data_IF_895400460924
#
_entry.id   IF_895400460924
#
_cell.length_a   1.000
_cell.length_b   1.000
_cell.length_c   1.000
_cell.angle_alpha   90.00
_cell.angle_beta   90.00
_cell.angle_gamma   90.00
#
_symmetry.space_group_name_H-M   'P 1'
#
loop_
_entity.id
_entity.type
_entity.pdbx_description
1 polymer ?
#
# COMPACT_ATOMS: atom_id res chain seq x y z
N UNK A 1 3.83 22.76 -21.91
CA UNK A 1 4.61 23.62 -20.89
C UNK A 1 5.56 22.76 -20.47
N UNK A 2 7.14 23.08 -19.90
CA UNK A 2 7.54 22.89 -18.58
C UNK A 2 6.89 23.24 -17.67
N UNK A 3 6.73 22.24 -16.63
CA UNK A 3 6.68 22.71 -15.15
C UNK A 3 7.38 24.10 -14.87
N UNK A 4 7.12 24.97 -13.98
CA UNK A 4 7.83 26.12 -13.28
C UNK A 4 8.42 25.51 -12.50
N UNK A 5 9.60 25.36 -11.90
CA UNK A 5 10.94 24.77 -10.77
C UNK A 5 10.58 25.78 -9.97
N UNK A 6 10.47 25.28 -8.28
CA UNK A 6 10.61 26.13 -6.99
C UNK A 6 11.62 25.44 -6.41
N UNK A 7 12.48 25.91 -5.81
CA UNK A 7 13.01 25.54 -4.41
C UNK A 7 13.00 25.85 -3.55
N UNK A 8 12.48 25.42 -2.54
CA UNK A 8 12.27 25.65 -0.91
C UNK A 8 13.26 26.47 -0.53
N UNK A 9 14.65 26.12 -0.22
CA UNK A 9 15.54 25.99 -0.26
C UNK A 9 15.93 25.36 1.33
N UNK A 10 16.24 25.85 1.84
CA UNK A 10 16.78 24.92 3.80
C UNK A 10 16.17 25.55 5.02
N UNK A 11 15.63 24.67 5.52
CA UNK A 11 14.32 24.48 6.75
C UNK A 11 13.86 23.52 6.51
N UNK A 12 12.37 24.02 7.30
CA UNK A 12 11.42 23.12 7.25
C UNK A 12 10.41 23.64 6.33
N UNK A 13 10.29 22.95 5.13
CA UNK A 13 9.64 23.57 3.82
C UNK A 13 8.16 23.00 3.72
N UNK A 14 6.86 23.51 3.77
CA UNK A 14 6.20 22.83 3.32
C UNK A 14 5.17 23.93 2.64
N UNK A 15 4.17 22.37 1.25
CA UNK A 15 3.80 22.72 0.49
C UNK A 15 2.12 21.92 0.49
N UNK A 16 1.15 23.20 0.00
CA UNK A 16 0.11 22.59 0.41
C UNK A 16 -0.28 22.22 -1.14
N UNK A 17 -1.20 21.58 -1.57
CA UNK A 17 -1.65 20.97 -2.80
C UNK A 17 -2.75 20.90 -3.09
N UNK A 18 -3.53 22.14 -4.10
CA UNK A 18 -4.79 21.57 -4.06
C UNK A 18 -5.29 20.97 -5.59
N UNK A 19 -4.13 20.61 -6.58
CA UNK A 19 -4.32 20.03 -7.88
C UNK A 19 -4.65 18.48 -7.85
N UNK A 20 -5.27 18.15 -8.74
CA UNK A 20 -6.15 16.65 -8.29
C UNK A 20 -4.91 15.57 -8.56
N UNK A 21 -3.80 15.91 -9.17
CA UNK A 21 -2.88 14.92 -9.09
C UNK A 21 -1.25 15.54 -8.41
N UNK A 22 -0.25 14.61 -8.17
CA UNK A 22 0.81 14.99 -7.09
C UNK A 22 1.48 13.55 -7.54
N UNK A 23 2.85 13.49 -8.18
CA UNK A 23 3.82 12.68 -8.60
C UNK A 23 4.86 12.91 -7.87
N UNK A 24 5.68 11.80 -7.42
CA UNK A 24 6.65 11.52 -6.82
C UNK A 24 7.77 11.70 -8.23
N UNK A 25 9.17 12.39 -7.86
CA UNK A 25 9.91 12.89 -8.71
C UNK A 25 10.86 11.57 -9.25
N UNK A 26 10.91 10.41 -8.10
CA UNK A 26 12.11 9.64 -7.80
C UNK A 26 13.67 10.42 -7.31
N UNK A 27 13.78 11.66 -6.95
CA UNK A 27 14.57 12.50 -6.02
C UNK A 27 13.81 12.58 -4.94
N UNK A 28 15.01 12.40 -3.74
CA UNK A 28 14.51 13.01 -2.24
C UNK A 28 13.80 14.34 -2.01
N UNK A 29 12.89 14.44 -1.37
CA UNK A 29 12.46 15.67 -1.00
C UNK A 29 11.74 16.70 -2.12
N UNK A 30 11.49 15.60 -3.52
CA UNK A 30 10.95 16.33 -4.53
C UNK A 30 9.40 15.70 -5.42
N UNK A 31 8.53 16.64 -5.38
CA UNK A 31 7.32 16.59 -5.76
C UNK A 31 7.24 17.45 -6.94
N UNK A 32 6.53 16.65 -8.75
CA UNK A 32 5.71 17.34 -9.26
C UNK A 32 4.09 17.75 -9.01
N UNK A 33 3.84 18.38 -9.48
CA UNK A 33 2.49 18.88 -9.88
C UNK A 33 2.11 19.02 -11.25
N UNK A 34 0.76 19.31 -11.40
CA UNK A 34 0.16 19.53 -12.81
C UNK A 34 1.26 20.93 -13.39
N UNK A 35 1.28 21.68 -12.80
CA UNK A 35 2.09 23.08 -12.97
C UNK A 35 3.80 23.40 -12.70
N UNK A 36 3.75 22.95 -11.70
CA UNK A 36 4.81 23.16 -10.67
C UNK A 36 5.84 21.66 -10.54
N UNK A 37 7.07 21.99 -10.22
CA UNK A 37 8.39 21.37 -10.19
C UNK A 37 8.86 21.55 -8.67
N UNK A 38 8.58 20.84 -7.32
CA UNK A 38 9.27 21.35 -6.09
C UNK A 38 10.29 21.02 -5.92
N UNK A 39 11.54 21.03 -5.27
CA UNK A 39 12.75 20.61 -4.76
C UNK A 39 12.66 21.27 -3.35
N UNK A 40 13.52 20.69 -2.30
CA UNK A 40 14.23 20.96 -0.80
C UNK A 40 12.65 20.97 0.05
N UNK A 41 11.67 20.25 -0.37
CA UNK A 41 10.26 20.23 0.51
C UNK A 41 10.54 19.06 1.56
N UNK A 42 9.91 19.38 2.53
CA UNK A 42 9.61 18.71 3.66
C UNK A 42 8.32 17.84 3.94
N UNK A 43 7.17 18.58 3.76
CA UNK A 43 6.03 18.56 3.84
C UNK A 43 4.99 18.57 2.80
N UNK A 44 4.39 17.72 2.68
CA UNK A 44 3.19 18.35 1.61
C UNK A 44 1.13 18.23 2.29
N UNK A 45 0.69 18.83 2.09
CA UNK A 45 -0.86 18.97 2.31
C UNK A 45 -0.89 18.53 0.92
N UNK A 46 -1.72 16.94 0.89
CA UNK A 46 -2.65 16.66 -0.31
C UNK A 46 -4.20 17.20 -0.33
N UNK A 47 -4.66 17.90 0.14
CA UNK A 47 -6.12 17.87 0.06
C UNK A 47 -6.36 17.57 -1.28
N UNK A 48 -7.32 16.33 -1.21
CA UNK A 48 -8.00 15.86 -2.58
C UNK A 48 -7.32 15.45 -3.78
N UNK A 49 -6.08 15.38 -3.26
CA UNK A 49 -5.17 14.99 -4.36
C UNK A 49 -4.65 13.42 -4.73
N UNK A 50 -4.72 12.94 -5.78
CA UNK A 50 -3.72 11.81 -5.67
C UNK A 50 -2.18 11.78 -5.57
N UNK A 51 -1.60 11.12 -4.75
CA UNK A 51 -0.27 10.87 -5.01
C UNK A 51 -0.05 9.68 -5.60
N UNK A 52 0.46 9.48 -6.67
CA UNK A 52 1.35 9.08 -8.21
C UNK A 52 2.74 8.80 -7.88
N UNK A 53 3.22 7.50 -7.20
CA UNK A 53 4.87 6.53 -7.57
C UNK A 53 5.42 7.00 -8.85
N UNK A 54 6.61 6.64 -8.76
CA UNK A 54 7.19 7.01 -10.02
C UNK A 54 6.82 5.74 -11.14
N UNK A 55 8.05 5.53 -11.94
CA UNK A 55 8.48 4.12 -13.05
C UNK A 55 9.30 3.29 -12.30
N UNK A 56 9.74 3.57 -11.11
CA UNK A 56 10.56 2.28 -10.55
C UNK A 56 10.37 2.29 -9.03
N UNK A 57 11.00 1.58 -8.33
CA UNK A 57 10.44 1.06 -6.98
C UNK A 57 10.35 2.27 -6.09
N UNK A 58 9.46 2.35 -5.61
CA UNK A 58 8.76 2.99 -4.13
C UNK A 58 8.41 3.09 -3.04
N UNK A 59 9.14 3.71 -2.10
CA UNK A 59 8.20 2.89 -0.81
C UNK A 59 7.51 3.94 -0.02
N UNK A 60 6.25 3.67 0.30
CA UNK A 60 5.39 4.32 1.49
C UNK A 60 5.24 3.58 1.96
N UNK A 61 5.77 4.61 3.62
CA UNK A 61 5.76 4.42 4.79
C UNK A 61 4.32 4.98 5.25
N UNK A 62 3.50 4.32 5.73
CA UNK A 62 2.07 4.78 6.65
C UNK A 62 2.47 4.93 7.60
N UNK A 63 2.24 6.57 8.30
CA UNK A 63 2.35 6.79 9.56
C UNK A 63 1.33 6.90 10.58
N UNK A 64 -0.20 7.14 9.96
CA UNK A 64 -0.89 7.21 10.33
C UNK A 64 -2.56 7.61 9.07
N UNK A 65 -3.53 8.05 9.88
CA UNK A 65 -4.89 8.32 9.28
C UNK A 65 -4.59 9.20 7.64
N UNK A 66 -4.80 8.91 7.40
CA UNK A 66 -4.44 9.64 5.84
C UNK A 66 -2.86 10.53 5.45
N UNK A 67 -2.19 9.78 6.22
CA UNK A 67 -0.59 10.24 6.55
C UNK A 67 0.55 9.17 6.03
N UNK A 68 1.04 9.46 5.67
CA UNK A 68 2.59 8.74 4.99
C UNK A 68 3.48 9.00 4.95
N UNK A 69 4.99 8.65 4.99
CA UNK A 69 6.28 8.83 4.48
C UNK A 69 6.64 8.48 3.18
N UNK A 70 7.10 9.13 2.13
CA UNK A 70 7.44 8.29 1.16
C UNK A 70 8.52 9.52 0.16
N UNK A 71 9.70 9.11 -0.07
CA UNK A 71 10.82 9.84 -1.14
C UNK A 71 11.38 11.18 -0.26
N UNK A 72 11.54 11.17 1.35
CA UNK A 72 11.78 11.72 2.10
C UNK A 72 10.65 13.04 2.23
N UNK A 73 9.62 13.55 2.09
CA UNK A 73 8.61 14.09 1.95
C UNK A 73 7.69 13.47 3.29
N UNK A 74 6.92 14.06 4.39
CA UNK A 74 5.68 14.03 4.57
C UNK A 74 4.75 14.10 4.26
N UNK A 75 3.74 13.22 3.78
CA UNK A 75 2.26 13.68 3.29
C UNK A 75 1.24 13.60 4.33
N UNK A 76 0.13 14.60 4.41
CA UNK A 76 -0.94 14.30 4.98
C UNK A 76 -2.04 14.88 4.42
N UNK A 77 -3.29 14.11 4.75
CA UNK A 77 -4.46 14.53 3.95
C UNK A 77 -4.75 13.45 2.84
N UNK A 78 -3.82 12.44 2.54
CA UNK A 78 -3.83 11.63 1.55
C UNK A 78 -4.87 10.60 1.89
N UNK A 79 -5.83 10.28 0.26
CA UNK A 79 -6.92 9.64 0.24
C UNK A 79 -6.80 8.42 -0.15
N UNK A 80 -5.88 8.37 -1.59
CA UNK A 80 -5.45 7.29 -2.19
C UNK A 80 -3.66 7.96 -3.11
N UNK A 81 -3.31 6.68 -3.06
CA UNK A 81 -1.56 6.24 -3.81
C UNK A 81 -2.15 5.42 -5.00
N UNK A 82 -1.49 6.02 -6.40
CA UNK A 82 -1.31 5.17 -6.87
C UNK A 82 0.47 4.60 -7.22
N UNK A 83 0.95 3.66 -6.77
CA UNK A 83 2.06 3.55 -6.56
C UNK A 83 2.63 3.85 -8.19
N UNK A 84 2.21 3.49 -9.14
CA UNK A 84 2.78 3.64 -10.09
C UNK A 84 3.38 1.86 -10.77
N UNK A 85 3.97 2.30 -11.90
CA UNK A 85 4.88 0.69 -12.01
C UNK A 85 6.59 0.43 -11.33
N UNK A 86 6.47 -0.29 -11.03
CA UNK A 86 7.72 -0.90 -10.25
C UNK A 86 8.06 -2.42 -9.27
N UNK A 87 8.26 -2.04 -8.55
CA UNK A 87 8.22 -3.33 -7.36
C UNK A 87 8.16 -2.34 -5.82
N UNK A 88 6.87 -1.89 -6.32
CA UNK A 88 6.60 -0.81 -4.91
C UNK A 88 6.21 -1.47 -3.61
N UNK A 89 6.64 -0.80 -2.44
CA UNK A 89 6.30 -1.76 -1.81
C UNK A 89 5.48 -0.44 -0.17
N UNK A 90 4.50 -1.02 0.16
CA UNK A 90 3.87 -0.27 1.21
C UNK A 90 4.60 -0.73 2.96
N UNK A 91 4.37 0.18 3.58
CA UNK A 91 5.33 -0.33 4.71
C UNK A 91 3.87 -0.02 5.92
N UNK A 92 2.93 -0.67 6.65
CA UNK A 92 1.61 -0.52 7.59
C UNK A 92 1.84 -1.72 8.91
N UNK A 93 0.87 -1.77 9.68
CA UNK A 93 0.68 -2.15 10.71
C UNK A 93 -0.48 -3.12 10.43
N UNK A 94 -1.17 -3.09 9.22
CA UNK A 94 -2.59 -3.68 8.93
C UNK A 94 -2.91 -2.83 7.28
N UNK A 95 -3.84 -3.88 6.99
CA UNK A 95 -3.89 -3.92 5.57
C UNK A 95 -5.42 -4.77 5.60
N UNK A 96 -6.24 -4.27 4.99
CA UNK A 96 -7.41 -4.65 3.84
C UNK A 96 -7.38 -4.60 2.48
N UNK A 97 -7.33 -6.24 1.62
CA UNK A 97 -7.50 -6.12 0.57
C UNK A 97 -8.62 -5.39 -0.03
N UNK A 98 -8.53 -5.07 -1.22
CA UNK A 98 -9.88 -3.98 -1.80
C UNK A 98 -10.66 -4.67 -3.03
N UNK A 99 -12.06 -4.92 -3.07
CA UNK A 99 -12.85 -5.19 -3.70
C UNK A 99 -13.20 -4.46 -4.53
N UNK A 100 -13.86 -4.49 -6.02
CA UNK A 100 -14.42 -4.05 -6.90
C UNK A 100 -15.85 -4.43 -7.79
N UNK A 101 -17.16 -4.05 -7.64
CA UNK A 101 -18.35 -4.64 -7.81
C UNK A 101 -18.43 -6.12 -7.70
N UNK A 102 -17.83 -6.50 -6.36
CA UNK A 102 -18.03 -8.11 -6.15
C UNK A 102 -16.25 -8.62 -6.33
N UNK A 103 -15.78 -8.27 -7.08
CA UNK A 103 -14.35 -8.98 -7.64
C UNK A 103 -13.06 -8.40 -7.09
N UNK A 104 -12.30 -9.51 -6.18
CA UNK A 104 -11.05 -9.00 -5.99
C UNK A 104 -10.30 -7.87 -6.73
N UNK A 105 -9.58 -6.74 -6.60
CA UNK A 105 -8.91 -6.27 -7.09
C UNK A 105 -7.19 -6.58 -7.18
N UNK A 106 -6.25 -7.38 -7.91
CA UNK A 106 -5.12 -7.46 -7.81
C UNK A 106 -4.27 -6.18 -7.60
N UNK A 107 -3.22 -6.20 -6.69
CA UNK A 107 -2.37 -5.07 -6.16
C UNK A 107 -2.91 -3.83 -5.69
N UNK A 108 -4.01 -4.20 -4.69
CA UNK A 108 -4.67 -2.69 -3.98
C UNK A 108 -4.78 -2.97 -2.81
N UNK A 109 -4.86 -2.57 -1.93
CA UNK A 109 -5.42 -2.43 -0.44
C UNK A 109 -5.83 -0.98 -0.19
N UNK A 110 -6.24 -0.94 1.22
CA UNK A 110 -6.43 -0.29 1.82
C UNK A 110 -6.30 -0.20 3.72
N UNK A 111 -5.15 0.77 3.82
CA UNK A 111 -4.61 1.09 5.01
C UNK A 111 -5.16 2.31 5.80
N UNK A 112 -4.68 2.70 6.74
CA UNK A 112 -5.18 3.69 7.35
C UNK A 112 -6.42 4.68 6.96
N UNK A 113 -7.11 4.66 5.88
CA UNK A 113 -7.91 5.88 5.28
C UNK A 113 -7.18 5.97 3.74
N UNK A 114 -6.24 5.56 3.55
CA UNK A 114 -5.34 5.83 2.17
C UNK A 114 -5.43 4.15 1.70
N UNK A 115 -6.05 4.30 0.32
CA UNK A 115 -6.58 3.67 -1.11
C UNK A 115 -5.20 3.54 -1.68
N UNK A 116 -4.40 1.82 -1.95
CA UNK A 116 -3.45 2.16 -2.73
C UNK A 116 -3.72 1.16 -3.73
N UNK A 117 -3.18 1.60 -4.99
CA UNK A 117 -3.10 0.80 -6.09
C UNK A 117 -1.51 0.76 -7.12
N UNK A 118 -1.60 -0.47 -7.89
CA UNK A 118 -0.42 -0.72 -8.20
C UNK A 118 0.76 -1.20 -7.60
N UNK A 119 0.73 -1.68 -6.11
CA UNK A 119 1.05 -2.37 -5.15
C UNK A 119 1.96 -3.58 -5.23
N UNK A 120 3.58 -4.17 -5.10
CA UNK A 120 3.37 -5.29 -5.04
C UNK A 120 4.21 -5.84 -4.30
N UNK A 121 4.25 -5.27 -2.90
CA UNK A 121 5.36 -5.48 -1.68
C UNK A 121 4.01 -4.75 -0.78
N UNK A 122 4.13 -5.47 0.44
CA UNK A 122 3.17 -4.95 1.60
C UNK A 122 4.01 -5.69 2.77
N UNK A 123 4.54 -4.93 3.95
CA UNK A 123 5.29 -4.91 4.81
C UNK A 123 4.24 -4.53 5.85
N UNK A 124 4.28 -5.72 7.10
CA UNK A 124 2.97 -5.82 8.17
C UNK A 124 3.27 -4.88 9.39
N UNK A 125 4.41 -5.27 9.15
CA UNK A 125 5.37 -4.71 10.92
C UNK A 125 4.91 -6.17 12.08
N UNK A 126 4.15 -6.97 11.76
CA UNK A 126 3.31 -7.94 12.51
C UNK A 126 1.88 -7.37 12.53
N UNK A 127 1.74 -6.90 11.77
CA UNK A 127 0.21 -6.31 11.41
C UNK A 127 -1.09 -7.39 11.50
N UNK A 128 -2.28 -7.16 10.90
CA UNK A 128 -2.89 -7.84 10.50
C UNK A 128 -3.31 -7.47 8.68
N UNK A 129 -3.52 -8.78 8.25
CA UNK A 129 -3.73 -8.82 6.75
C UNK A 129 -5.36 -9.23 6.63
N UNK A 130 -6.64 -8.46 6.37
CA UNK A 130 -8.27 -9.05 6.37
C UNK A 130 -8.22 -8.74 4.53
N UNK A 131 -8.87 -9.96 4.02
CA UNK A 131 -9.22 -10.17 2.83
C UNK A 131 -10.64 -9.12 2.28
N UNK A 132 -10.60 -8.81 1.01
CA UNK A 132 -11.89 -7.84 0.72
C UNK A 132 -13.39 -8.61 1.18
N UNK A 133 -14.42 -8.15 0.64
CA UNK A 133 -15.80 -8.66 0.28
C UNK A 133 -15.84 -9.52 -0.93
N UNK A 134 -15.26 -9.88 -1.69
CA UNK A 134 -15.24 -10.84 -2.89
C UNK A 134 -14.20 -12.00 -2.85
N UNK A 135 -14.44 -12.52 -4.07
CA UNK A 135 -13.11 -13.60 -3.31
C UNK A 135 -11.72 -13.66 -3.80
N UNK A 136 -11.21 -13.86 -2.71
CA UNK A 136 -9.33 -13.64 -2.57
C UNK A 136 -8.98 -14.65 -2.74
N UNK A 137 -7.85 -14.39 -3.30
CA UNK A 137 -6.78 -15.29 -3.53
C UNK A 137 -5.77 -15.31 -2.63
N UNK A 138 -4.90 -16.37 -1.60
CA UNK A 138 -3.47 -16.43 -0.68
C UNK A 138 -3.18 -17.54 -1.29
N UNK A 139 -1.77 -17.43 -1.24
CA UNK A 139 -0.63 -18.40 -1.49
C UNK A 139 0.58 -18.41 -0.79
N UNK A 140 0.25 -19.38 0.31
CA UNK A 140 1.29 -20.09 1.53
C UNK A 140 2.34 -21.00 0.97
N UNK A 141 3.78 -19.99 1.12
CA UNK A 141 4.98 -21.24 0.99
C UNK A 141 5.99 -21.04 1.77
N UNK A 142 5.65 -21.79 2.92
CA UNK A 142 6.48 -21.42 3.83
C UNK A 142 6.07 -20.52 4.69
N UNK A 143 7.68 -19.87 4.92
CA UNK A 143 7.22 -18.40 5.73
C UNK A 143 6.26 -17.39 4.92
N UNK A 144 6.58 -17.67 3.47
CA UNK A 144 6.21 -16.60 2.52
C UNK A 144 4.52 -16.93 2.04
N UNK A 145 3.83 -15.35 2.27
CA UNK A 145 2.77 -15.28 1.86
C UNK A 145 2.48 -14.31 0.49
N UNK A 146 1.26 -14.34 -0.37
CA UNK A 146 0.86 -13.62 -1.58
C UNK A 146 -0.62 -13.66 -1.26
N UNK A 147 -0.78 -12.59 -1.01
CA UNK A 147 -2.27 -12.02 -1.55
C UNK A 147 -3.00 -11.12 -2.62
N UNK A 148 -3.61 -11.72 -3.40
CA UNK A 148 -4.34 -11.11 -4.76
C UNK A 148 -2.74 -10.29 -5.10
N UNK A 149 -1.79 -11.34 -5.71
CA UNK A 149 -0.77 -11.06 -6.13
C UNK A 149 0.00 -10.03 -5.70
N UNK A 150 -0.09 -9.38 -4.27
CA UNK A 150 0.67 -8.83 -3.48
C UNK A 150 1.57 -9.76 -2.97
N UNK A 151 2.94 -9.41 -2.65
CA UNK A 151 4.03 -10.25 -1.53
C UNK A 151 4.12 -9.50 -0.38
N UNK A 152 3.44 -10.51 0.49
CA UNK A 152 3.23 -10.05 1.99
C UNK A 152 4.38 -10.36 2.92
N UNK A 153 4.77 -9.84 3.72
CA UNK A 153 6.37 -10.22 4.90
C UNK A 153 5.89 -10.05 6.32
N UNK A 154 5.97 -10.10 7.22
CA UNK A 154 5.75 -9.60 8.40
C UNK A 154 4.56 -9.63 8.95
N UNK A 155 3.03 -10.43 8.16
CA UNK A 155 2.09 -10.26 8.57
C UNK A 155 1.95 -11.16 9.60
N UNK A 156 0.93 -10.53 10.95
CA UNK A 156 0.74 -11.80 11.84
C UNK A 156 0.35 -13.24 11.45
N UNK A 157 0.07 -14.16 12.32
CA UNK A 157 -0.05 -15.38 11.53
C UNK A 157 -1.25 -15.29 11.81
N UNK A 158 -2.20 -14.65 12.44
CA UNK A 158 -4.02 -14.91 12.10
C UNK A 158 -4.06 -14.12 10.73
N UNK A 159 -4.57 -14.65 9.49
CA UNK A 159 -5.16 -13.86 8.26
C UNK A 159 -7.00 -14.33 8.54
N UNK A 160 -7.75 -12.81 8.20
CA UNK A 160 -8.89 -12.61 8.44
C UNK A 160 -9.10 -12.80 6.65
N UNK A 161 -9.45 -14.09 6.27
CA UNK A 161 -9.77 -14.13 4.66
C UNK A 161 -11.10 -12.63 4.02
N UNK A 162 -11.54 -12.71 5.01
CA UNK A 162 -13.12 -11.57 5.24
C UNK A 162 -13.59 -12.54 4.12
N UNK A 163 -14.69 -11.86 3.60
CA UNK A 163 -16.53 -12.50 3.10
C UNK A 163 -16.15 -13.06 1.47
N UNK A 164 -16.44 -14.08 1.29
CA UNK A 164 -16.17 -14.46 -0.39
C UNK A 164 -16.79 -16.08 -0.06
N UNK A 165 -15.97 -16.06 -1.89
CA UNK A 165 -15.36 -17.18 -1.83
C UNK A 165 -14.29 -17.83 -1.98
N UNK A 166 -12.96 -17.58 -1.21
CA UNK A 166 -11.55 -17.28 -0.40
C UNK A 166 -11.02 -18.44 -0.72
N UNK A 167 -9.46 -18.35 -1.71
CA UNK A 167 -8.91 -19.35 -2.32
C UNK A 167 -7.51 -19.51 -1.35
N UNK A 168 -7.18 -20.53 -0.49
CA UNK A 168 -5.99 -20.83 0.43
C UNK A 168 -5.35 -21.63 -0.65
N UNK A 169 -4.41 -21.56 -1.36
CA UNK A 169 -3.13 -22.58 -2.29
C UNK A 169 -2.48 -22.59 -0.95
N UNK A 170 -2.33 -23.67 -0.17
CA UNK A 170 -0.62 -24.21 0.50
C UNK A 170 0.27 -24.93 -0.35
N UNK A 171 1.50 -24.69 -0.62
CA UNK A 171 2.41 -25.35 -1.05
C UNK A 171 3.82 -26.24 -0.09
N UNK A 172 2.89 -26.32 1.42
CA UNK A 172 3.51 -26.62 2.28
C UNK A 172 3.26 -27.82 2.78
N UNK A 173 4.28 -28.81 3.29
CA UNK A 173 4.01 -30.22 3.70
C UNK A 173 2.95 -30.08 4.73
N UNK A 174 2.81 -29.23 5.58
CA UNK A 174 1.63 -29.65 6.61
C UNK A 174 0.70 -28.73 6.63
N UNK A 175 -0.67 -28.95 6.58
CA UNK A 175 -1.80 -27.85 6.93
C UNK A 175 -2.59 -29.12 7.42
N UNK A 176 -3.40 -28.29 8.22
CA UNK A 176 -4.41 -29.01 8.91
C UNK A 176 -5.58 -28.26 9.44
N UNK A 177 -7.12 -28.82 8.37
CA UNK A 177 -8.05 -28.32 8.65
C UNK A 177 -8.42 -28.48 10.16
N UNK A 178 -8.54 -27.11 11.06
CA UNK A 178 -9.29 -27.35 12.35
C UNK A 178 -9.96 -27.79 13.02
N UNK A 179 -10.97 -28.32 12.33
CA UNK A 179 -12.46 -28.43 12.50
C UNK A 179 -13.73 -27.71 12.92
N UNK A 180 -13.37 -26.51 12.59
CA UNK A 180 -14.46 -25.51 12.58
C UNK A 180 -14.45 -24.68 10.94
N UNK A 181 -15.81 -24.65 10.72
CA UNK A 181 -15.97 -24.47 9.79
C UNK A 181 -15.48 -22.99 8.67
N UNK A 182 -14.59 -23.22 7.62
CA UNK A 182 -13.21 -22.72 6.88
C UNK A 182 -12.65 -22.09 7.83
N UNK A 183 -11.89 -23.19 8.50
CA UNK A 183 -10.67 -22.61 9.16
C UNK A 183 -9.36 -23.33 8.50
N UNK A 184 -8.41 -22.82 8.47
CA UNK A 184 -7.31 -23.84 7.60
C UNK A 184 -5.67 -23.71 8.67
N UNK A 185 -5.37 -24.37 9.30
CA UNK A 185 -3.75 -23.84 9.72
C UNK A 185 -2.85 -24.15 8.95
N UNK A 186 -1.78 -23.43 8.25
CA UNK A 186 -0.55 -23.86 7.96
C UNK A 186 0.56 -23.69 9.30
N UNK A 187 1.48 -24.36 8.28
CA UNK A 187 2.68 -23.97 9.14
C UNK A 187 3.05 -22.58 10.06
N UNK A 188 2.93 -21.32 9.43
CA UNK A 188 2.86 -20.10 9.84
C UNK A 188 2.02 -19.17 9.82
N UNK A 189 0.64 -19.49 9.39
CA UNK A 189 -0.36 -19.25 9.18
C UNK A 189 -1.68 -19.69 9.08
N UNK A 190 -2.95 -18.90 9.97
CA UNK A 190 -4.39 -19.40 10.45
C UNK A 190 -5.41 -18.33 9.23
N UNK A 191 -6.10 -19.35 8.80
CA UNK A 191 -7.11 -18.51 8.09
C UNK A 191 -8.53 -18.55 8.93
#
# INVERSE_FOLDING_TARGET
NAASAIDAGTGDDAVTVNDANSTLTGADNALNTANYQFTSIDSTDLTDSVLTGTSGADTFDVTGANALTSADIDFTNVSSVDAGNGADQVNTNGATLTSETGIAVDNALMTQQIAFSSVENLDLANGTLAGSDAADSFEVNGAALTANAISVTNAASAIDAGTGNDAVTVNDTNSTLTGTDNELDTANYAF
#
